data_IF_865189392740
#
_entry.id   IF_865189392740
#
_cell.length_a   1.000
_cell.length_b   1.000
_cell.length_c   1.000
_cell.angle_alpha   90.00
_cell.angle_beta   90.00
_cell.angle_gamma   90.00
#
_symmetry.space_group_name_H-M   'P 1'
#
loop_
_entity.id
_entity.type
_entity.pdbx_description
1 polymer ?
#
# COMPACT_ATOMS: atom_id res chain seq x y z
N UNK A 1 -19.93 13.14 15.92
CA UNK A 1 -21.42 12.33 16.60
C UNK A 1 -20.39 10.85 16.52
N UNK A 2 -19.67 10.60 17.80
CA UNK A 2 -19.62 9.52 18.10
C UNK A 2 -20.40 8.49 17.72
N UNK A 3 -19.34 6.95 16.43
CA UNK A 3 -20.59 6.26 16.28
C UNK A 3 -20.64 5.15 17.61
N UNK A 4 -21.71 4.21 17.67
CA UNK A 4 -21.49 3.71 18.83
C UNK A 4 -20.65 2.28 18.17
N UNK A 5 -19.43 1.72 19.09
CA UNK A 5 -18.65 0.83 18.41
C UNK A 5 -19.25 -0.40 18.29
N UNK A 6 -20.51 -0.77 19.52
CA UNK A 6 -20.74 -2.38 18.99
C UNK A 6 -21.88 -2.14 18.14
N UNK A 7 -22.66 -1.14 17.09
CA UNK A 7 -23.23 -0.71 15.74
C UNK A 7 -22.14 -0.91 14.72
N UNK A 8 -21.08 -0.31 14.76
CA UNK A 8 -20.39 -0.14 14.13
C UNK A 8 -19.41 -1.96 14.01
N UNK A 9 -19.05 -2.70 14.98
CA UNK A 9 -18.75 -3.82 14.72
C UNK A 9 -19.87 -4.92 13.85
N UNK A 10 -21.65 -4.54 14.52
CA UNK A 10 -22.07 -5.16 13.60
C UNK A 10 -22.05 -4.64 12.11
N UNK A 11 -21.74 -3.77 11.77
CA UNK A 11 -21.79 -3.33 10.25
C UNK A 11 -20.54 -3.93 9.77
N UNK A 12 -18.86 -3.61 10.35
CA UNK A 12 -18.16 -4.63 9.94
C UNK A 12 -18.41 -6.06 9.75
N UNK A 13 -18.79 -6.58 10.34
CA UNK A 13 -19.14 -7.99 10.12
C UNK A 13 -20.00 -8.50 9.53
N UNK A 14 -21.20 -7.75 9.13
CA UNK A 14 -22.13 -7.67 7.62
C UNK A 14 -21.35 -7.12 6.59
N UNK A 15 -19.99 -6.15 6.86
CA UNK A 15 -19.50 -6.75 5.51
C UNK A 15 -18.93 -7.24 4.94
N UNK A 16 -18.04 -8.24 6.37
CA UNK A 16 -17.23 -9.57 6.19
C UNK A 16 -17.82 -10.12 5.06
N UNK A 17 -18.96 -10.73 5.77
CA UNK A 17 -19.90 -11.36 4.98
C UNK A 17 -20.26 -11.48 3.96
N UNK A 18 -20.69 -10.43 3.69
CA UNK A 18 -21.11 -9.25 1.92
C UNK A 18 -19.64 -9.96 1.08
N UNK A 19 -18.74 -9.08 1.95
CA UNK A 19 -17.42 -9.79 0.77
C UNK A 19 -16.71 -10.83 0.54
N UNK A 20 -17.20 -11.88 1.66
CA UNK A 20 -17.05 -13.60 1.64
C UNK A 20 -18.00 -13.99 0.45
N UNK A 21 -19.01 -13.58 0.63
CA UNK A 21 -20.20 -13.79 -0.35
C UNK A 21 -20.30 -13.47 -1.99
N UNK A 22 -19.52 -12.16 -1.92
CA UNK A 22 -18.99 -11.53 -3.30
C UNK A 22 -17.70 -12.50 -4.01
N UNK A 23 -16.85 -13.06 -3.28
CA UNK A 23 -15.52 -13.40 -3.56
C UNK A 23 -16.23 -15.25 -3.66
N UNK A 24 -16.92 -15.73 -2.87
CA UNK A 24 -17.36 -16.85 -3.02
C UNK A 24 -18.32 -17.25 -4.43
N UNK A 25 -18.93 -16.19 -5.19
CA UNK A 25 -19.81 -16.12 -6.42
C UNK A 25 -19.78 -15.61 -7.21
N UNK A 26 -18.01 -15.17 -7.41
CA UNK A 26 -17.48 -14.77 -8.22
C UNK A 26 -17.49 -15.39 -9.68
N UNK A 27 -17.70 -14.62 -10.98
CA UNK A 27 -17.93 -15.19 -12.10
C UNK A 27 -16.76 -14.92 -13.20
N UNK A 28 -15.78 -14.28 -12.64
CA UNK A 28 -14.53 -13.75 -13.22
C UNK A 28 -13.61 -13.69 -12.20
N UNK A 29 -12.51 -13.28 -12.77
CA UNK A 29 -11.58 -13.64 -12.17
C UNK A 29 -11.29 -12.07 -11.58
N UNK A 30 -11.70 -10.86 -12.60
CA UNK A 30 -11.89 -9.40 -12.31
C UNK A 30 -13.64 -8.91 -12.28
N UNK A 31 -14.37 -10.05 -11.11
CA UNK A 31 -15.62 -9.42 -11.04
C UNK A 31 -16.00 -8.79 -10.17
N UNK A 32 -16.34 -7.07 -10.76
CA UNK A 32 -16.06 -5.59 -9.87
C UNK A 32 -17.46 -5.95 -8.68
N UNK A 33 -17.90 -7.04 -8.29
CA UNK A 33 -18.51 -7.14 -6.80
C UNK A 33 -17.73 -7.37 -6.17
N UNK A 34 -16.66 -7.84 -6.45
CA UNK A 34 -15.91 -8.29 -5.34
C UNK A 34 -15.11 -6.77 -4.77
N UNK A 35 -14.78 -5.91 -5.74
CA UNK A 35 -14.35 -4.73 -5.75
C UNK A 35 -15.04 -4.19 -4.85
N UNK A 36 -15.99 -3.73 -5.61
CA UNK A 36 -16.92 -3.18 -4.42
C UNK A 36 -17.88 -3.68 -2.92
N UNK A 37 -17.37 -4.83 -2.95
CA UNK A 37 -17.28 -5.64 -1.17
C UNK A 37 -16.04 -5.52 -0.72
N UNK A 38 -15.00 -4.92 -1.22
CA UNK A 38 -13.96 -5.07 -0.50
C UNK A 38 -13.75 -3.06 0.06
N UNK A 39 -14.29 -2.21 -1.08
CA UNK A 39 -14.34 -1.11 -0.57
C UNK A 39 -15.60 -0.74 0.55
N UNK A 40 -16.81 -1.15 0.62
CA UNK A 40 -17.76 -1.84 1.53
C UNK A 40 -17.10 -1.76 2.72
N UNK A 41 -16.24 -2.90 2.89
CA UNK A 41 -15.31 -3.81 3.56
C UNK A 41 -14.68 -2.87 4.35
N UNK A 42 -14.03 -2.11 3.61
CA UNK A 42 -12.40 -1.56 4.11
C UNK A 42 -13.17 0.13 5.17
N UNK A 43 -14.42 0.57 3.86
CA UNK A 43 -14.73 1.36 5.11
C UNK A 43 -15.67 1.46 6.26
N UNK A 44 -15.85 0.41 6.33
CA UNK A 44 -16.36 -0.29 7.22
C UNK A 44 -15.44 -0.72 8.73
N UNK A 45 -14.21 -1.02 8.17
CA UNK A 45 -13.17 -1.41 9.60
C UNK A 45 -12.44 0.06 9.88
N UNK A 46 -12.32 1.21 8.72
CA UNK A 46 -12.44 2.24 9.37
C UNK A 46 -12.94 2.97 10.19
N UNK A 47 -14.30 2.90 9.98
CA UNK A 47 -15.33 3.85 11.35
C UNK A 47 -15.26 3.13 12.40
N UNK A 48 -15.35 1.35 12.47
CA UNK A 48 -15.09 0.72 13.40
C UNK A 48 -13.94 0.63 14.46
N UNK A 49 -12.96 0.98 13.81
CA UNK A 49 -11.57 1.35 14.88
C UNK A 49 -11.60 2.60 15.01
N UNK A 50 -12.09 3.44 14.29
CA UNK A 50 -12.65 5.06 14.78
C UNK A 50 -13.42 5.09 15.87
N UNK A 51 -14.31 4.75 15.85
CA UNK A 51 -15.31 3.97 17.09
C UNK A 51 -14.69 3.42 17.74
N UNK A 52 -13.60 2.38 18.28
CA UNK A 52 -12.92 2.24 19.24
C UNK A 52 -12.51 3.40 19.76
N UNK A 53 -11.41 3.37 19.28
CA UNK A 53 -10.27 4.66 19.54
C UNK A 53 -10.79 5.57 20.27
N UNK A 54 -12.08 6.68 19.81
CA UNK A 54 -13.08 7.87 20.05
C UNK A 54 -13.88 7.19 22.00
N UNK A 55 -14.04 5.85 21.67
CA UNK A 55 -14.99 5.52 23.15
C UNK A 55 -14.03 5.14 23.99
N UNK A 56 -13.22 4.28 23.66
CA UNK A 56 -12.22 3.58 24.42
C UNK A 56 -10.82 3.92 24.71
N UNK A 57 -10.22 4.54 23.66
CA UNK A 57 -9.05 4.80 23.48
C UNK A 57 -8.20 4.02 22.70
N UNK A 58 -8.51 2.47 22.32
CA UNK A 58 -7.91 1.26 22.13
C UNK A 58 -8.43 1.16 19.91
N UNK A 59 -7.24 0.87 19.72
CA UNK A 59 -7.62 0.31 18.20
C UNK A 59 -6.68 -0.87 17.62
N UNK A 60 -7.57 -1.78 16.66
CA UNK A 60 -7.27 -2.81 16.27
C UNK A 60 -6.26 -3.11 15.97
N UNK A 61 -5.27 -4.76 16.13
CA UNK A 61 -3.81 -4.74 16.07
C UNK A 61 -3.48 -5.18 14.53
N UNK A 62 -4.85 -4.66 13.33
CA UNK A 62 -4.24 -4.31 12.01
C UNK A 62 -4.58 -3.51 11.45
N UNK A 63 -3.96 -2.77 9.90
CA UNK A 63 -4.47 -1.54 9.34
C UNK A 63 -4.83 -2.28 8.07
N UNK A 64 -5.34 -1.16 7.30
CA UNK A 64 -5.61 -1.45 5.53
C UNK A 64 -4.39 -0.86 4.69
N UNK A 65 -4.26 -2.03 3.98
CA UNK A 65 -3.08 -1.24 2.83
C UNK A 65 -3.47 -0.66 1.89
N UNK A 66 -2.52 0.68 1.88
CA UNK A 66 -2.97 2.30 1.13
C UNK A 66 -2.63 1.73 -0.40
N UNK A 67 -3.61 1.74 -1.05
CA UNK A 67 -3.91 1.16 -2.21
C UNK A 67 -2.84 1.91 -3.30
N UNK A 68 -2.66 2.52 -2.80
CA UNK A 68 -1.29 3.90 -3.33
C UNK A 68 -0.14 3.64 -3.50
N UNK A 69 0.20 2.49 -3.04
CA UNK A 69 1.37 2.35 -3.27
C UNK A 69 2.10 0.96 -4.40
N UNK A 70 0.91 1.27 -5.48
CA UNK A 70 0.89 0.52 -6.49
C UNK A 70 1.38 0.69 -7.74
N UNK A 71 1.48 2.36 -7.55
CA UNK A 71 1.79 3.29 -9.30
C UNK A 71 2.93 3.90 -8.90
N UNK A 72 4.04 3.88 -7.70
CA UNK A 72 5.51 4.28 -8.32
C UNK A 72 6.16 3.28 -9.80
N UNK A 73 6.16 4.08 -10.21
CA UNK A 73 6.32 3.88 -11.79
C UNK A 73 7.63 3.08 -11.74
N UNK A 74 7.77 1.71 -12.25
CA UNK A 74 9.49 1.17 -12.21
C UNK A 74 9.66 1.21 -13.87
N UNK A 75 10.15 2.47 -13.45
CA UNK A 75 10.95 3.19 -14.33
C UNK A 75 12.51 2.56 -14.02
N UNK A 76 12.27 1.11 -14.46
CA UNK A 76 13.49 0.23 -15.06
C UNK A 76 13.95 0.40 -16.01
N UNK A 77 14.96 0.57 -16.50
CA UNK A 77 15.66 0.55 -18.07
C UNK A 77 16.05 2.03 -18.64
N UNK A 78 16.75 2.84 -18.26
CA UNK A 78 17.79 3.20 -19.33
C UNK A 78 19.30 3.22 -18.94
N UNK A 79 19.84 1.63 -18.78
CA UNK A 79 21.53 1.38 -18.70
C UNK A 79 22.10 2.07 -19.22
N UNK A 80 23.58 2.82 -18.44
CA UNK A 80 24.92 2.67 -18.78
C UNK A 80 25.13 2.79 -20.38
N UNK A 81 25.71 4.31 -20.53
CA UNK A 81 26.61 4.55 -21.37
C UNK A 81 27.86 5.06 -20.68
N UNK A 82 28.45 4.17 -19.92
CA UNK A 82 29.74 4.75 -19.45
C UNK A 82 30.63 5.16 -20.81
N UNK A 83 30.96 6.04 -21.28
CA UNK A 83 31.60 6.39 -21.99
C UNK A 83 33.08 6.38 -21.49
N UNK A 84 33.60 5.41 -22.04
CA UNK A 84 35.09 4.91 -22.06
C UNK A 84 35.94 5.64 -22.56
N UNK A 85 36.06 6.96 -22.19
CA UNK A 85 37.52 7.88 -22.81
C UNK A 85 38.60 7.83 -22.06
N UNK A 86 39.39 6.85 -22.69
CA UNK A 86 40.85 6.44 -22.64
C UNK A 86 41.77 7.79 -21.75
N UNK A 87 42.67 6.97 -20.52
CA UNK A 87 43.75 7.49 -20.59
C UNK A 87 44.29 9.05 -21.28
N UNK A 88 44.37 10.09 -20.52
CA UNK A 88 46.05 10.95 -20.47
C UNK A 88 46.42 10.63 -18.96
N UNK A 89 47.19 9.79 -18.58
CA UNK A 89 48.05 10.08 -17.42
C UNK A 89 49.28 10.11 -18.13
N UNK A 90 49.88 11.60 -18.33
CA UNK A 90 50.89 11.80 -18.85
C UNK A 90 51.07 13.10 -18.27
N UNK A 91 51.75 13.82 -17.34
CA UNK A 91 53.03 13.71 -17.75
C UNK A 91 53.39 14.52 -16.30
N UNK A 92 54.88 14.52 -15.76
CA UNK A 92 55.54 15.30 -14.72
C UNK A 92 56.07 14.68 -13.62
N UNK A 93 56.50 13.15 -13.68
CA UNK A 93 57.55 12.90 -13.16
C UNK A 93 59.03 13.39 -13.35
N UNK A 94 59.51 13.97 -12.20
CA UNK A 94 60.67 14.65 -12.13
C UNK A 94 60.65 16.05 -11.11
N UNK A 95 60.85 16.68 -10.41
CA UNK A 95 62.27 16.66 -9.68
C UNK A 95 62.89 16.57 -8.42
N UNK A 96 63.59 15.77 -8.11
CA UNK A 96 64.44 15.80 -7.28
C UNK A 96 63.93 16.43 -5.78
N UNK A 97 64.37 15.24 -4.96
CA UNK A 97 64.74 14.95 -3.12
C UNK A 97 66.16 14.87 -3.51
N UNK A 98 67.50 15.84 -2.36
CA UNK A 98 68.31 15.95 -2.08
C UNK A 98 68.99 16.88 -0.74
#
# INVERSE_FOLDING_TARGET
MAIDPRAALDRFIAALEAHYAAVATRRTEDDPRVDDAYDVLADAFEVYDEALLTVHGESTPFFLEDDEAGEDDADDDDAEDLDDDEYDLDDHLDEDED
#
